data_IF_134531420800
#
_entry.id   IF_134531420800
#
_cell.length_a   1.000
_cell.length_b   1.000
_cell.length_c   1.000
_cell.angle_alpha   90.00
_cell.angle_beta   90.00
_cell.angle_gamma   90.00
#
_symmetry.space_group_name_H-M   'P 1'
#
loop_
_entity.id
_entity.type
_entity.pdbx_description
1 polymer ?
#
# COMPACT_ATOMS: atom_id res chain seq x y z
N UNK A 1 7.08 43.03 35.27
CA UNK A 1 7.80 42.15 34.73
C UNK A 1 6.99 41.06 33.85
N UNK A 2 6.89 40.98 33.03
CA UNK A 2 5.84 40.06 31.96
C UNK A 2 6.33 38.58 32.20
N UNK A 3 5.74 37.65 32.68
CA UNK A 3 6.12 36.10 32.46
C UNK A 3 5.80 35.56 31.44
N UNK A 4 6.83 35.25 30.14
CA UNK A 4 6.36 35.02 28.58
C UNK A 4 6.55 33.30 29.32
N UNK A 5 4.79 32.73 29.47
CA UNK A 5 4.49 31.52 29.81
C UNK A 5 5.26 30.63 28.27
N UNK A 6 5.70 29.74 28.52
CA UNK A 6 6.25 28.78 27.72
C UNK A 6 5.19 28.25 27.05
N UNK A 7 4.57 28.31 25.96
CA UNK A 7 3.33 27.54 25.48
C UNK A 7 4.10 26.24 25.07
N UNK A 8 4.06 24.97 26.00
CA UNK A 8 4.30 23.76 25.65
C UNK A 8 3.52 23.03 24.49
N UNK A 9 4.02 22.90 23.64
CA UNK A 9 2.86 22.46 22.37
C UNK A 9 2.89 20.63 22.41
N UNK A 10 2.17 19.97 22.91
CA UNK A 10 2.09 18.44 22.91
C UNK A 10 1.97 17.73 21.22
N UNK A 11 2.53 17.04 21.20
CA UNK A 11 2.23 16.07 19.72
C UNK A 11 1.76 15.08 19.91
N UNK A 12 0.29 14.42 19.83
CA UNK A 12 -0.18 13.07 20.02
C UNK A 12 -0.05 12.36 18.48
N UNK A 13 0.72 10.77 18.70
CA UNK A 13 0.34 9.80 17.91
C UNK A 13 -0.35 8.98 18.32
N UNK A 14 -0.99 8.59 16.70
CA UNK A 14 -1.87 7.14 17.22
C UNK A 14 -1.60 6.05 15.82
N UNK A 15 -1.99 5.31 15.87
CA UNK A 15 -1.78 4.31 15.23
C UNK A 15 -3.27 3.79 14.04
N UNK A 16 -2.87 3.74 12.82
CA UNK A 16 -4.05 3.92 11.73
C UNK A 16 -3.70 2.74 11.50
N UNK A 17 -4.85 1.84 11.91
CA UNK A 17 -4.63 0.25 10.93
C UNK A 17 -5.40 0.72 9.94
N UNK A 18 -4.94 0.09 8.21
CA UNK A 18 -5.21 0.02 7.00
C UNK A 18 -6.68 -0.56 7.01
N UNK A 19 -7.55 -0.15 6.60
CA UNK A 19 -9.17 -1.21 6.39
C UNK A 19 -8.70 -1.63 5.11
N UNK A 20 -8.59 -3.49 4.84
CA UNK A 20 -9.21 -3.74 3.40
C UNK A 20 -9.81 -3.19 2.25
N UNK A 21 -10.63 -2.05 2.50
CA UNK A 21 -11.48 -1.97 1.52
C UNK A 21 -11.43 -0.02 1.90
N UNK A 22 -10.15 0.32 1.92
CA UNK A 22 -9.92 1.58 1.74
C UNK A 22 -10.11 2.76 0.43
N UNK A 23 -10.91 3.67 0.43
CA UNK A 23 -10.83 4.17 -1.08
C UNK A 23 -9.97 4.52 -1.62
N UNK A 24 -8.80 5.75 -1.02
CA UNK A 24 -7.85 6.67 -1.55
C UNK A 24 -7.12 5.56 -2.19
N UNK A 25 -7.00 4.52 -2.09
CA UNK A 25 -6.03 3.72 -2.93
C UNK A 25 -4.66 3.97 -3.26
N UNK A 26 -4.05 4.07 -2.25
CA UNK A 26 -2.79 4.61 -2.28
C UNK A 26 -2.02 3.37 -2.31
N UNK A 27 -0.48 3.08 -2.33
CA UNK A 27 0.57 2.42 -2.77
C UNK A 27 0.39 0.92 -1.86
N UNK A 28 0.19 0.77 -0.61
CA UNK A 28 0.05 0.02 0.44
C UNK A 28 -1.86 -0.45 0.71
N UNK A 29 -2.49 0.44 0.14
CA UNK A 29 -3.99 0.18 0.52
C UNK A 29 -4.47 -1.34 -0.01
N UNK A 30 -4.01 -1.82 -1.49
CA UNK A 30 -3.89 -3.35 -1.85
C UNK A 30 -3.90 -4.06 -0.92
N UNK A 31 -3.08 -4.20 -0.20
CA UNK A 31 -2.72 -4.92 0.85
C UNK A 31 -3.52 -6.65 0.75
N UNK A 32 -4.82 -6.36 1.19
CA UNK A 32 -5.47 -7.67 1.05
C UNK A 32 -5.94 -8.20 -0.54
N UNK A 33 -5.81 -7.11 -1.73
CA UNK A 33 -6.13 -7.04 -2.90
C UNK A 33 -5.23 -6.89 -3.81
N UNK A 34 -4.24 -8.01 -3.69
CA UNK A 34 -3.26 -8.49 -4.84
C UNK A 34 -3.33 -8.02 -6.66
N UNK A 35 -4.64 -8.29 -6.82
CA UNK A 35 -5.34 -8.11 -7.94
C UNK A 35 -5.74 -6.57 -8.43
N UNK A 36 -5.62 -5.74 -7.61
CA UNK A 36 -5.18 -4.05 -7.64
C UNK A 36 -4.31 -3.69 -8.37
N UNK A 37 -3.06 -4.47 -7.99
CA UNK A 37 -2.38 -4.03 -8.66
C UNK A 37 -1.43 -4.70 -10.06
N UNK A 38 -2.64 -5.30 -10.39
CA UNK A 38 -3.05 -5.82 -11.94
C UNK A 38 -3.18 -4.55 -12.72
N UNK A 39 -4.15 -3.60 -12.73
CA UNK A 39 -4.88 -2.23 -12.84
C UNK A 39 -4.05 -1.32 -13.04
N UNK A 40 -3.77 -1.01 -14.59
CA UNK A 40 -3.20 0.39 -14.75
C UNK A 40 -3.29 1.58 -14.27
N UNK A 41 -4.86 1.58 -13.81
CA UNK A 41 -5.39 2.63 -13.26
C UNK A 41 -4.95 2.94 -11.96
N UNK A 42 -5.06 1.82 -11.07
CA UNK A 42 -4.42 1.46 -10.26
C UNK A 42 -2.82 1.82 -9.61
N UNK A 43 -2.13 1.43 -10.77
CA UNK A 43 -0.48 1.80 -10.78
C UNK A 43 -0.36 3.11 -11.78
N UNK A 44 -1.01 3.93 -12.29
CA UNK A 44 -0.90 5.41 -12.80
C UNK A 44 -1.21 5.83 -11.45
N UNK A 45 -1.91 5.48 -10.19
CA UNK A 45 -2.34 6.48 -9.08
C UNK A 45 -1.27 6.40 -8.11
N UNK A 46 -0.32 5.53 -8.03
CA UNK A 46 0.86 5.37 -6.83
C UNK A 46 2.34 5.73 -7.34
N UNK A 47 2.90 7.04 -6.44
CA UNK A 47 3.71 7.00 -6.92
C UNK A 47 5.29 6.30 -6.80
N UNK A 48 5.19 5.29 -5.99
CA UNK A 48 6.26 4.09 -6.07
C UNK A 48 6.30 3.33 -7.53
N UNK A 49 5.23 2.88 -8.24
CA UNK A 49 5.22 2.52 -9.98
C UNK A 49 5.38 3.79 -10.90
N UNK A 50 5.21 5.26 -10.57
CA UNK A 50 5.69 5.92 -11.62
C UNK A 50 6.90 6.21 -11.29
N UNK A 51 8.01 6.02 -10.29
CA UNK A 51 9.34 6.29 -9.77
C UNK A 51 9.92 4.97 -10.06
N UNK A 52 9.54 3.84 -10.54
CA UNK A 52 10.30 2.54 -10.55
C UNK A 52 11.54 2.47 -11.89
N UNK A 53 12.01 2.04 -11.61
CA UNK A 53 12.82 2.01 -12.55
C UNK A 53 12.35 1.33 -13.80
N UNK A 54 12.63 1.50 -15.82
CA UNK A 54 11.62 1.19 -16.31
C UNK A 54 11.78 -0.42 -16.54
N UNK A 55 11.11 -1.01 -16.95
CA UNK A 55 10.28 -2.26 -16.54
C UNK A 55 10.15 -3.15 -15.61
N UNK A 56 10.80 -2.36 -14.35
CA UNK A 56 10.69 -3.45 -13.19
C UNK A 56 9.21 -3.36 -13.07
N UNK A 57 8.44 -2.36 -12.73
CA UNK A 57 6.78 -2.65 -12.62
C UNK A 57 6.32 -3.80 -13.74
N UNK A 58 6.77 -3.51 -14.54
CA UNK A 58 6.50 -4.88 -15.99
C UNK A 58 6.81 -5.99 -15.41
N UNK A 59 7.88 -6.33 -15.13
CA UNK A 59 8.12 -7.05 -14.13
C UNK A 59 7.54 -7.81 -13.17
N UNK A 60 7.42 -6.87 -12.45
CA UNK A 60 6.98 -7.61 -11.25
C UNK A 60 5.25 -7.78 -11.44
N UNK A 61 4.33 -7.04 -12.21
CA UNK A 61 3.28 -7.33 -12.49
C UNK A 61 2.71 -8.79 -13.27
N UNK A 62 3.74 -9.03 -13.77
CA UNK A 62 4.01 -10.21 -15.08
C UNK A 62 4.00 -11.00 -13.75
N UNK A 63 4.69 -11.24 -12.59
CA UNK A 63 5.25 -12.51 -12.08
C UNK A 63 3.91 -12.60 -10.61
N UNK A 64 3.27 -11.50 -10.63
CA UNK A 64 2.05 -11.43 -9.69
C UNK A 64 0.90 -11.41 -10.52
N UNK A 65 0.82 -11.57 -11.98
CA UNK A 65 -0.57 -11.75 -12.86
C UNK A 65 -0.07 -13.60 -12.63
N UNK A 66 0.96 -13.99 -12.75
CA UNK A 66 1.32 -15.38 -12.68
C UNK A 66 1.38 -16.41 -11.08
N UNK A 67 2.03 -15.32 -10.66
CA UNK A 67 1.70 -16.34 -8.75
C UNK A 67 0.01 -16.13 -8.51
N UNK A 68 -0.64 -15.44 -9.20
CA UNK A 68 -2.49 -14.98 -9.23
C UNK A 68 -3.30 -16.85 -10.05
N UNK A 69 -3.14 -16.73 -10.88
CA UNK A 69 -2.98 -17.31 -11.73
C UNK A 69 -2.47 -19.24 -11.64
N UNK A 70 -1.62 -19.30 -10.68
CA UNK A 70 -1.37 -20.39 -10.36
C UNK A 70 -1.60 -20.88 -9.10
N UNK A 71 -1.87 -19.98 -8.21
CA UNK A 71 -2.15 -19.99 -6.52
C UNK A 71 -1.31 -19.87 -6.06
N UNK A 72 0.83 -19.59 -6.30
CA UNK A 72 1.61 -19.66 -5.73
C UNK A 72 1.42 -18.52 -4.84
N UNK A 73 0.57 -17.29 -4.90
CA UNK A 73 0.44 -16.03 -4.09
C UNK A 73 -0.09 -16.59 -2.85
N UNK A 74 -1.45 -17.37 -3.42
CA UNK A 74 -2.18 -18.07 -1.91
C UNK A 74 -1.55 -18.96 -0.75
N UNK A 75 -0.80 -19.85 -1.74
CA UNK A 75 0.04 -20.53 -1.10
C UNK A 75 0.89 -19.86 0.26
N UNK A 76 1.47 -18.51 -0.01
CA UNK A 76 2.70 -18.15 0.13
C UNK A 76 1.83 -16.78 1.12
N UNK A 77 0.40 -16.52 0.87
CA UNK A 77 0.60 -15.38 1.09
C UNK A 77 -1.16 -14.89 1.86
N UNK A 78 -1.99 -16.37 1.19
CA UNK A 78 -3.35 -16.29 1.73
C UNK A 78 -4.57 -16.01 2.93
N UNK A 79 -3.19 -16.15 4.20
CA UNK A 79 -3.15 -15.95 4.94
C UNK A 79 -3.46 -14.29 5.45
N UNK A 80 -2.80 -13.30 5.09
CA UNK A 80 -3.84 -11.86 4.75
C UNK A 80 -4.65 -11.44 4.30
N UNK A 81 -5.43 -12.64 3.46
CA UNK A 81 -6.84 -12.22 2.60
C UNK A 81 -7.58 -12.69 4.17
N UNK A 82 -7.32 -13.50 5.23
CA UNK A 82 -8.12 -13.73 6.12
C UNK A 82 -7.52 -13.33 7.76
N UNK A 83 -7.38 -12.68 7.75
CA UNK A 83 -6.51 -11.85 8.95
C UNK A 83 -6.95 -12.20 10.44
#
# INVERSE_FOLDING_TARGET
>A
MISTLAVHRFTHFETFLLPPNMRDRFFMSGWRHPEWYLDPLYRQGVSPSAKAPKGLVDQCVKRLANDLNTDVWKEKYGEVQNP
#
